data_IF_453063561061
#
_entry.id   IF_453063561061
#
_cell.length_a   1.000
_cell.length_b   1.000
_cell.length_c   1.000
_cell.angle_alpha   90.00
_cell.angle_beta   90.00
_cell.angle_gamma   90.00
#
_symmetry.space_group_name_H-M   'P 1'
#
loop_
_entity.id
_entity.type
_entity.pdbx_description
1 polymer ?
#
# COMPACT_ATOMS: atom_id res chain seq x y z
N UNK A 1 3.75 -10.40 44.92
CA UNK A 1 5.00 -10.27 44.19
C UNK A 1 5.00 -8.80 44.19
N UNK A 2 5.87 -8.28 44.38
CA UNK A 2 5.99 -6.52 44.44
C UNK A 2 5.96 -6.38 43.04
N UNK A 3 5.19 -5.02 42.71
CA UNK A 3 4.96 -4.60 41.35
C UNK A 3 6.57 -3.67 41.65
N UNK A 4 7.75 -3.90 40.94
CA UNK A 4 8.38 -2.73 41.20
C UNK A 4 8.46 -1.61 40.12
N UNK A 5 7.61 -0.47 40.40
CA UNK A 5 7.36 0.46 39.90
C UNK A 5 8.38 0.89 39.14
N UNK A 6 8.67 0.57 37.60
CA UNK A 6 9.82 0.98 37.02
C UNK A 6 10.29 2.43 37.26
N UNK A 7 11.31 2.62 37.84
CA UNK A 7 11.95 4.28 38.30
C UNK A 7 12.44 3.82 36.32
N UNK A 8 11.79 5.15 36.20
CA UNK A 8 11.65 6.29 35.33
C UNK A 8 12.75 7.37 35.15
N UNK A 9 14.28 6.95 34.79
CA UNK A 9 14.87 7.80 34.46
C UNK A 9 15.15 9.21 34.03
N UNK A 10 15.62 10.42 34.45
CA UNK A 10 14.79 12.00 34.01
C UNK A 10 15.05 11.47 32.45
N UNK A 11 16.43 11.38 32.04
CA UNK A 11 16.65 11.28 30.73
C UNK A 11 15.32 10.05 29.45
N UNK A 12 14.99 8.99 30.03
CA UNK A 12 13.98 8.43 29.43
C UNK A 12 13.08 9.38 28.98
N UNK A 13 12.40 10.23 30.53
CA UNK A 13 11.62 10.47 30.49
C UNK A 13 11.75 11.92 29.11
N UNK A 14 12.78 12.51 29.29
CA UNK A 14 12.79 13.44 28.24
C UNK A 14 13.14 13.18 26.79
N UNK A 15 13.46 11.46 26.24
CA UNK A 15 13.61 11.03 25.42
C UNK A 15 12.18 10.31 24.69
N UNK A 16 11.20 10.49 25.85
CA UNK A 16 9.87 10.21 25.67
C UNK A 16 8.84 11.64 25.36
N UNK A 17 9.15 12.89 25.58
CA UNK A 17 9.20 13.46 25.52
C UNK A 17 9.50 14.52 24.13
N UNK A 18 10.29 14.30 24.24
CA UNK A 18 10.52 14.62 22.25
C UNK A 18 10.17 13.92 21.37
N UNK A 19 10.51 12.51 21.50
CA UNK A 19 9.52 11.28 20.48
C UNK A 19 8.08 11.99 20.48
N UNK A 20 7.48 12.02 22.04
CA UNK A 20 5.90 12.70 21.44
C UNK A 20 5.89 14.16 20.94
N UNK A 21 6.50 15.56 20.93
CA UNK A 21 6.35 16.40 20.25
C UNK A 21 6.79 16.17 18.90
N UNK A 22 7.98 15.41 18.59
CA UNK A 22 8.10 14.89 17.12
C UNK A 22 6.97 14.42 16.71
N UNK A 23 6.00 13.21 17.31
CA UNK A 23 5.04 12.89 16.36
C UNK A 23 4.20 14.23 16.37
N UNK A 24 3.84 15.05 17.30
CA UNK A 24 2.65 15.91 17.04
C UNK A 24 2.62 16.67 15.94
N UNK A 25 4.30 16.92 15.52
CA UNK A 25 4.68 17.78 14.65
C UNK A 25 4.27 16.87 13.43
N UNK A 26 4.86 15.55 13.21
CA UNK A 26 4.88 15.36 12.10
C UNK A 26 3.43 14.67 11.77
N UNK A 27 2.27 14.92 12.52
CA UNK A 27 1.03 14.66 12.54
C UNK A 27 0.67 15.90 12.30
N UNK A 28 0.42 17.19 12.88
CA UNK A 28 0.24 18.45 12.38
C UNK A 28 0.93 18.62 10.77
N UNK A 29 1.95 18.43 10.47
CA UNK A 29 2.36 18.93 9.31
C UNK A 29 1.59 17.74 7.74
N UNK A 30 1.78 16.41 8.69
CA UNK A 30 0.94 15.84 7.19
C UNK A 30 -0.18 16.21 7.20
N UNK A 31 -1.42 16.61 8.62
CA UNK A 31 -2.58 17.11 8.27
C UNK A 31 -2.69 18.33 7.58
N UNK A 32 -1.92 19.33 7.45
CA UNK A 32 -1.73 21.07 6.75
C UNK A 32 -1.63 20.33 5.25
N UNK A 33 -0.41 19.28 4.57
CA UNK A 33 0.37 19.32 3.51
C UNK A 33 -0.49 18.33 2.71
N UNK A 34 -0.78 17.17 3.52
CA UNK A 34 -1.08 15.68 2.87
C UNK A 34 -2.45 14.99 3.35
N UNK A 35 -3.43 15.68 4.05
CA UNK A 35 -4.78 15.49 4.23
C UNK A 35 -5.35 15.04 3.48
N UNK A 36 -5.07 15.66 2.01
CA UNK A 36 -5.94 15.50 0.69
C UNK A 36 -5.77 14.02 0.07
N UNK A 37 -4.31 13.46 0.49
CA UNK A 37 -3.70 12.30 0.07
C UNK A 37 -4.67 11.25 -0.47
N UNK A 38 -5.52 10.84 1.14
CA UNK A 38 -6.25 9.49 1.37
C UNK A 38 -6.88 9.78 0.39
N UNK A 39 -7.66 11.02 0.46
CA UNK A 39 -8.91 11.36 -0.77
C UNK A 39 -8.38 10.81 -2.12
N UNK A 40 -7.85 11.52 -2.70
CA UNK A 40 -7.07 11.50 -3.75
C UNK A 40 -6.58 10.16 -4.02
N UNK A 41 -6.05 9.47 -3.54
CA UNK A 41 -5.80 8.25 -3.64
C UNK A 41 -7.36 7.31 -3.80
N UNK A 42 -7.94 7.07 -2.55
CA UNK A 42 -9.64 6.62 -3.31
C UNK A 42 -10.11 6.82 -4.20
N UNK A 43 -10.49 8.12 -4.41
CA UNK A 43 -10.48 8.50 -6.06
C UNK A 43 -10.01 7.94 -7.48
N UNK A 44 -8.64 7.98 -7.36
CA UNK A 44 -7.95 7.66 -8.40
C UNK A 44 -8.06 5.72 -8.20
N UNK A 45 -8.27 4.89 -7.12
CA UNK A 45 -8.44 4.04 -7.06
C UNK A 45 -9.73 3.41 -7.88
N UNK A 46 -10.70 4.00 -7.16
CA UNK A 46 -11.77 3.74 -8.06
C UNK A 46 -12.33 3.63 -9.22
N UNK A 47 -11.14 4.66 -10.26
CA UNK A 47 -11.45 4.53 -11.73
C UNK A 47 -10.65 3.64 -12.14
N UNK A 48 -10.12 2.34 -11.64
CA UNK A 48 -8.95 1.40 -12.02
C UNK A 48 -10.14 0.49 -13.04
N UNK A 49 -11.43 0.12 -12.00
CA UNK A 49 -12.19 -0.41 -12.68
C UNK A 49 -12.53 0.03 -14.36
N UNK A 50 -13.06 1.04 -14.27
CA UNK A 50 -13.26 1.74 -15.28
C UNK A 50 -12.56 1.59 -16.35
N UNK A 51 -11.04 2.15 -16.49
CA UNK A 51 -10.32 2.29 -16.59
C UNK A 51 -9.51 0.93 -17.85
N UNK A 52 -9.67 -0.43 -16.61
CA UNK A 52 -10.19 -1.95 -17.33
C UNK A 52 -10.70 -2.06 -17.97
N UNK A 53 -12.35 -1.56 -17.53
CA UNK A 53 -13.28 -1.80 -18.95
C UNK A 53 -12.79 -1.15 -20.30
N UNK A 54 -12.66 -0.44 -20.43
CA UNK A 54 -12.12 0.02 -21.51
C UNK A 54 -10.98 0.11 -22.25
N UNK A 55 -10.09 -0.53 -21.62
CA UNK A 55 -8.76 -1.03 -22.08
C UNK A 55 -9.25 -2.68 -23.03
N UNK A 56 -9.98 -3.36 -21.96
CA UNK A 56 -10.14 -4.68 -22.85
C UNK A 56 -11.18 -4.14 -23.55
N UNK A 57 -12.34 -3.44 -23.92
CA UNK A 57 -13.38 -3.37 -24.86
C UNK A 57 -12.55 -2.45 -26.16
N UNK A 58 -11.59 -1.69 -26.07
CA UNK A 58 -10.55 -1.13 -26.73
C UNK A 58 -9.64 -1.72 -27.70
N UNK A 59 -8.94 -2.29 -27.09
CA UNK A 59 -8.00 -3.79 -27.31
C UNK A 59 -7.81 -5.04 -27.42
N UNK A 60 -8.97 -5.53 -26.64
CA UNK A 60 -9.46 -6.57 -26.84
C UNK A 60 -8.90 -7.61 -25.29
N UNK A 61 -9.20 -8.95 -24.91
CA UNK A 61 -8.85 -9.58 -23.75
C UNK A 61 -7.45 -9.87 -24.06
N UNK A 62 -7.08 -10.46 -24.88
CA UNK A 62 -6.10 -11.48 -24.95
C UNK A 62 -4.66 -10.20 -24.68
N UNK A 63 -4.93 -9.21 -25.51
CA UNK A 63 -4.00 -7.89 -25.40
C UNK A 63 -3.54 -7.51 -23.72
N UNK A 64 -4.91 -7.01 -23.47
CA UNK A 64 -4.89 -6.77 -22.03
C UNK A 64 -4.42 -7.72 -20.84
N UNK A 65 -4.95 -8.98 -21.36
CA UNK A 65 -4.11 -10.02 -20.18
C UNK A 65 -2.49 -9.94 -20.50
N UNK A 66 -2.36 -9.69 -21.63
CA UNK A 66 -0.64 -9.93 -21.80
C UNK A 66 0.06 -8.55 -20.98
N UNK A 67 -0.56 -7.36 -20.93
CA UNK A 67 -0.05 -6.15 -20.87
C UNK A 67 -0.39 -6.09 -19.26
N UNK A 68 -1.69 -7.17 -18.60
CA UNK A 68 -1.41 -7.02 -16.73
C UNK A 68 -0.70 -8.16 -16.36
N UNK A 69 -0.18 -9.46 -16.90
CA UNK A 69 0.77 -10.02 -16.31
C UNK A 69 2.02 -9.32 -16.46
N UNK A 70 2.50 -8.68 -17.77
CA UNK A 70 3.63 -7.73 -17.70
C UNK A 70 3.74 -7.32 -16.81
N UNK A 71 3.04 -6.11 -16.35
CA UNK A 71 2.77 -5.30 -15.62
C UNK A 71 2.56 -5.29 -14.12
N UNK A 72 1.97 -7.05 -14.08
CA UNK A 72 1.90 -7.40 -12.51
C UNK A 72 0.62 -7.04 -11.86
N UNK A 73 -0.12 -6.68 -12.40
CA UNK A 73 -1.66 -6.03 -12.11
C UNK A 73 -2.21 -6.38 -10.85
N UNK A 74 -2.61 -6.30 -9.80
CA UNK A 74 -3.67 -7.16 -9.40
C UNK A 74 -4.85 -8.14 -9.96
N UNK A 75 -4.59 -9.34 -8.83
CA UNK A 75 -5.43 -10.43 -9.34
C UNK A 75 -6.69 -10.07 -9.95
N UNK A 76 -7.17 -9.09 -9.26
CA UNK A 76 -8.51 -8.40 -10.13
C UNK A 76 -8.79 -8.14 -11.09
N UNK A 77 -8.07 -7.75 -11.76
CA UNK A 77 -7.77 -7.09 -13.21
C UNK A 77 -7.16 -8.05 -14.22
N UNK A 78 -6.68 -9.76 -13.78
CA UNK A 78 -6.01 -10.27 -14.28
C UNK A 78 -7.13 -11.03 -15.26
N UNK A 79 -7.51 -11.54 -16.34
CA UNK A 79 -8.87 -12.15 -16.17
C UNK A 79 -9.12 -13.70 -16.14
N UNK A 80 -7.76 -14.17 -16.35
CA UNK A 80 -8.00 -15.77 -16.17
C UNK A 80 -7.12 -15.65 -14.63
N UNK A 81 -6.83 -15.45 -14.00
CA UNK A 81 -6.73 -15.18 -12.00
C UNK A 81 -8.05 -14.67 -11.66
N UNK A 82 -9.50 -13.48 -12.22
CA UNK A 82 -10.42 -13.09 -11.39
C UNK A 82 -11.39 -14.17 -11.83
N UNK A 83 -11.53 -15.01 -12.69
CA UNK A 83 -12.14 -16.09 -12.88
C UNK A 83 -12.02 -17.61 -11.90
N UNK A 84 -10.73 -17.37 -11.14
CA UNK A 84 -10.56 -18.37 -9.86
C UNK A 84 -10.36 -17.66 -9.47
N UNK A 85 -10.67 -17.04 -8.81
CA UNK A 85 -10.68 -15.71 -7.42
C UNK A 85 -11.81 -15.95 -6.81
N UNK A 86 -11.31 -16.24 -5.49
CA UNK A 86 -12.71 -16.72 -4.22
C UNK A 86 -12.86 -15.34 -3.30
N UNK A 87 -14.03 -15.13 -3.17
CA UNK A 87 -14.76 -13.91 -2.60
C UNK A 87 -13.15 -13.28 -1.33
N UNK A 88 -12.78 -14.86 -0.78
CA UNK A 88 -11.62 -14.26 -0.20
C UNK A 88 -10.47 -13.75 -0.19
N UNK A 89 -9.78 -14.30 -1.59
CA UNK A 89 -9.11 -13.55 -2.08
C UNK A 89 -8.86 -12.23 -2.91
N UNK A 90 -9.85 -11.67 -2.51
CA UNK A 90 -10.52 -10.14 -2.95
C UNK A 90 -9.94 -9.31 -1.93
N UNK A 91 -10.77 -10.09 -0.39
CA UNK A 91 -10.60 -9.20 1.02
C UNK A 91 -9.16 -9.94 1.55
N UNK A 92 -8.33 -10.47 1.05
CA UNK A 92 -7.14 -11.05 1.78
C UNK A 92 -6.25 -10.02 1.89
N UNK A 93 -5.77 -9.36 2.87
CA UNK A 93 -4.86 -8.67 3.21
C UNK A 93 -3.51 -8.87 2.87
N UNK A 94 -2.55 -8.33 2.03
CA UNK A 94 -1.50 -8.63 1.41
C UNK A 94 -0.23 -8.92 2.34
N UNK A 95 -0.19 -10.10 2.76
CA UNK A 95 0.84 -10.02 4.31
C UNK A 95 2.10 -9.72 3.60
N UNK A 96 2.65 -9.15 4.52
CA UNK A 96 4.34 -9.21 4.35
C UNK A 96 5.53 -9.66 4.19
N UNK A 97 4.35 -11.12 4.16
CA UNK A 97 5.79 -12.65 3.78
C UNK A 97 6.13 -12.14 2.57
N UNK A 98 5.42 -11.62 1.20
CA UNK A 98 6.32 -11.17 0.85
C UNK A 98 7.04 -10.47 -0.11
N UNK A 99 7.85 -9.80 1.36
CA UNK A 99 8.81 -8.67 1.57
C UNK A 99 10.48 -9.73 1.80
N UNK A 100 10.05 -11.04 2.05
CA UNK A 100 10.63 -11.79 2.75
C UNK A 100 11.55 -12.68 1.01
N UNK A 101 12.80 -11.98 0.98
CA UNK A 101 13.81 -11.98 -0.35
C UNK A 101 12.99 -11.55 -1.66
N UNK A 102 12.83 -10.37 -1.81
CA UNK A 102 12.32 -9.03 -2.15
C UNK A 102 13.38 -8.85 -2.83
N UNK A 103 13.65 -9.00 -4.21
CA UNK A 103 14.64 -8.24 -5.45
C UNK A 103 13.86 -7.10 -5.60
N UNK A 104 14.25 -6.17 -5.14
CA UNK A 104 14.40 -4.85 -6.16
C UNK A 104 14.61 -4.89 -7.88
N UNK A 105 13.67 -3.92 -8.66
CA UNK A 105 13.63 -4.53 -9.94
C UNK A 105 15.09 -3.33 -10.01
N UNK A 106 15.95 -3.91 -11.15
CA UNK A 106 17.10 -2.88 -11.54
C UNK A 106 16.56 -1.61 -11.97
N UNK A 107 16.00 -0.90 -11.58
CA UNK A 107 15.87 0.20 -12.39
C UNK A 107 16.34 0.82 -13.49
N UNK A 108 16.49 0.58 -14.74
CA UNK A 108 17.07 1.08 -15.53
C UNK A 108 16.42 2.56 -16.25
N UNK A 109 14.86 2.49 -15.56
CA UNK A 109 14.66 3.70 -15.83
C UNK A 109 13.32 4.26 -14.98
N UNK A 110 13.26 4.38 -13.60
CA UNK A 110 12.53 5.36 -13.43
C UNK A 110 11.38 4.45 -12.53
N UNK A 111 10.96 3.16 -13.00
CA UNK A 111 9.70 2.16 -12.40
C UNK A 111 9.93 2.60 -11.25
N UNK A 112 9.45 3.37 -10.66
CA UNK A 112 8.56 2.99 -9.48
C UNK A 112 6.91 2.27 -9.62
N UNK A 113 7.15 1.20 -8.77
CA UNK A 113 5.95 0.93 -8.53
C UNK A 113 5.81 -0.48 -8.88
N UNK A 114 7.06 -1.58 -8.97
CA UNK A 114 6.54 -2.86 -9.11
C UNK A 114 6.10 -3.51 -7.74
N UNK A 115 6.29 -2.81 -6.58
CA UNK A 115 5.33 -3.19 -5.31
C UNK A 115 4.33 -3.12 -5.26
N UNK A 116 3.32 -4.21 -5.19
CA UNK A 116 2.12 -4.09 -4.62
C UNK A 116 2.06 -3.65 -3.46
N UNK A 117 1.16 -2.47 -3.08
CA UNK A 117 0.78 -1.63 -2.24
C UNK A 117 0.35 -2.78 -0.78
N UNK A 118 1.54 -2.73 -0.08
CA UNK A 118 1.02 -3.47 1.04
C UNK A 118 0.02 -3.17 2.46
N UNK A 119 -0.83 -3.45 3.57
CA UNK A 119 -1.68 -2.95 4.20
C UNK A 119 -0.45 -1.66 4.80
N UNK A 120 0.43 -1.57 5.09
CA UNK A 120 1.37 -0.16 5.94
C UNK A 120 0.73 0.94 4.73
N UNK A 121 0.83 0.50 3.58
CA UNK A 121 0.08 1.78 2.82
C UNK A 121 -1.39 2.06 2.17
N UNK A 122 -2.07 1.37 2.82
CA UNK A 122 -3.34 1.53 3.17
C UNK A 122 -4.02 2.51 3.93
N UNK A 123 -4.21 4.09 3.55
CA UNK A 123 -5.27 4.67 4.07
C UNK A 123 -6.60 4.01 4.14
N UNK A 124 -7.19 4.05 6.09
CA UNK A 124 -8.55 3.71 5.87
C UNK A 124 -9.10 4.98 5.18
#
# INVERSE_FOLDING_TARGET
>A
MKEYGEVIFVDQLKHHRVVASQIDKTRIAWQRNSSWYAAAQREHYSQYATISAESRKKYGDKIYEYYAKRNRLRPVFNLTTRAKMTEEDKQRHISMAHLFGYKYSKTTNGEYGSVAPSALFFCF
#
